data_IF_715422857724
#
_entry.id   IF_715422857724
#
_cell.length_a   1.000
_cell.length_b   1.000
_cell.length_c   1.000
_cell.angle_alpha   90.00
_cell.angle_beta   90.00
_cell.angle_gamma   90.00
#
_symmetry.space_group_name_H-M   'P 1'
#
loop_
_entity.id
_entity.type
_entity.pdbx_description
1 polymer ?
#
# COMPACT_ATOMS: atom_id res chain seq x y z
N UNK A 1 6.73 13.37 -7.89
CA UNK A 1 6.64 12.16 -8.05
C UNK A 1 6.03 11.29 -7.40
N UNK A 2 5.02 10.57 -8.53
CA UNK A 2 4.26 9.51 -8.33
C UNK A 2 4.67 8.05 -8.48
N UNK A 3 4.69 7.51 -7.72
CA UNK A 3 5.23 5.69 -8.16
C UNK A 3 3.79 4.87 -7.55
N UNK A 4 3.32 4.20 -8.89
CA UNK A 4 2.23 3.06 -8.58
C UNK A 4 2.47 1.22 -8.67
N UNK A 5 2.48 0.78 -7.83
CA UNK A 5 2.59 -0.73 -7.86
C UNK A 5 1.94 -1.78 -9.12
N UNK A 6 0.91 -1.10 -9.50
CA UNK A 6 0.11 -2.52 -10.44
C UNK A 6 -0.65 -3.02 -9.35
N UNK A 7 -0.98 -4.16 -10.12
CA UNK A 7 -1.56 -5.54 -9.38
C UNK A 7 -0.21 -6.31 -9.57
N UNK A 8 0.08 -6.47 -8.71
CA UNK A 8 1.05 -7.88 -8.25
C UNK A 8 1.22 -8.10 -7.27
N UNK A 9 2.00 -9.29 -6.71
CA UNK A 9 2.66 -9.66 -5.66
C UNK A 9 3.73 -9.18 -5.17
N UNK A 10 3.99 -9.18 -3.77
CA UNK A 10 5.44 -8.05 -3.48
C UNK A 10 6.01 -8.70 -4.17
N UNK A 11 7.28 -7.81 -5.05
CA UNK A 11 8.41 -7.80 -5.30
C UNK A 11 9.53 -6.68 -5.02
N UNK A 12 10.39 -7.14 -4.58
CA UNK A 12 11.81 -6.30 -3.59
C UNK A 12 11.90 -5.15 -4.57
N UNK A 13 11.42 -4.67 -5.73
CA UNK A 13 11.44 -3.88 -6.80
C UNK A 13 10.29 -2.77 -6.62
N UNK A 14 9.50 -2.86 -5.66
CA UNK A 14 8.69 -2.03 -5.54
C UNK A 14 9.89 -0.95 -4.74
N UNK A 15 10.34 -1.36 -3.51
CA UNK A 15 10.87 -0.68 -2.60
C UNK A 15 11.85 -0.04 -3.74
N UNK A 16 12.39 0.04 -4.21
CA UNK A 16 13.27 0.94 -5.44
C UNK A 16 11.91 1.94 -6.23
N UNK A 17 11.13 1.38 -7.19
CA UNK A 17 10.12 2.08 -7.59
C UNK A 17 9.54 2.99 -6.84
N UNK A 18 9.40 2.90 -5.37
CA UNK A 18 8.66 4.04 -4.30
C UNK A 18 9.59 5.03 -3.82
N UNK A 19 10.89 4.80 -4.15
CA UNK A 19 12.09 5.79 -3.72
C UNK A 19 11.79 6.71 -3.51
N UNK A 20 12.15 7.46 -2.65
CA UNK A 20 12.05 8.84 -2.34
C UNK A 20 10.95 10.08 -3.16
N UNK A 21 9.59 9.11 -3.71
CA UNK A 21 8.60 9.37 -3.92
C UNK A 21 7.55 10.69 -3.31
N UNK A 22 6.93 11.11 -3.73
CA UNK A 22 5.65 12.28 -2.97
C UNK A 22 5.02 11.48 -2.41
N UNK A 23 4.60 10.14 -3.27
CA UNK A 23 3.44 9.41 -2.71
C UNK A 23 3.46 8.02 -3.50
N UNK A 24 3.42 7.05 -3.14
CA UNK A 24 3.32 5.25 -3.65
C UNK A 24 1.80 5.13 -3.35
N UNK A 25 1.14 4.74 -4.59
CA UNK A 25 -0.32 4.11 -4.29
C UNK A 25 -0.02 2.43 -4.93
N UNK A 26 -0.28 2.19 -3.68
CA UNK A 26 0.44 0.72 -3.69
C UNK A 26 -0.76 -0.35 -4.01
N UNK A 27 -1.19 -1.21 -4.47
CA UNK A 27 -2.62 -2.39 -4.36
C UNK A 27 -2.30 -2.94 -2.71
N UNK A 28 -3.37 -3.53 -1.79
CA UNK A 28 -3.35 -3.91 -0.55
C UNK A 28 -4.83 -4.92 -0.69
N UNK A 29 -4.55 -5.63 -1.56
CA UNK A 29 -5.98 -6.68 -1.50
C UNK A 29 -6.12 -7.62 -0.27
N UNK A 30 -5.37 -8.11 0.47
CA UNK A 30 -5.08 -8.72 0.95
C UNK A 30 -5.12 -8.25 2.64
N UNK A 31 -5.53 -8.67 3.51
CA UNK A 31 -5.04 -8.31 5.29
C UNK A 31 -3.84 -9.09 5.83
N UNK A 32 -3.86 -10.49 6.35
CA UNK A 32 -2.83 -10.98 7.26
C UNK A 32 -2.50 -12.08 5.95
N UNK A 33 -2.98 -12.80 5.49
CA UNK A 33 -2.52 -14.01 4.58
C UNK A 33 -1.54 -13.75 3.64
N UNK A 34 -1.32 -14.63 3.08
CA UNK A 34 -0.31 -14.62 1.75
C UNK A 34 -1.94 -14.71 0.60
N UNK A 35 -1.98 -13.50 -0.38
CA UNK A 35 -2.49 -13.90 -1.25
C UNK A 35 -1.77 -14.09 -2.82
N UNK A 36 -2.36 -14.92 -2.94
CA UNK A 36 -1.77 -15.42 -5.03
C UNK A 36 -2.25 -14.10 -5.58
N UNK A 37 -1.04 -13.39 -6.44
CA UNK A 37 -1.14 -12.13 -7.71
C UNK A 37 -1.51 -11.31 -6.76
N UNK A 38 -1.81 -11.26 -6.05
CA UNK A 38 -1.87 -9.57 -4.77
C UNK A 38 -0.96 -9.51 -3.73
N UNK A 39 -1.14 -8.40 -3.22
CA UNK A 39 -0.49 -8.25 -2.13
C UNK A 39 -1.31 -7.86 -0.75
N UNK A 40 -0.75 -8.11 0.60
CA UNK A 40 -1.48 -8.42 1.63
C UNK A 40 -1.05 -7.29 2.64
N UNK A 41 -1.87 -6.93 3.86
CA UNK A 41 -1.28 -5.42 4.64
C UNK A 41 0.03 -6.40 5.60
N UNK A 42 -0.13 -7.51 5.48
CA UNK A 42 1.03 -7.82 6.95
C UNK A 42 2.12 -7.87 5.96
N UNK A 43 2.00 -8.32 4.60
CA UNK A 43 3.76 -8.34 4.15
C UNK A 43 3.66 -6.68 4.17
N UNK A 44 3.35 -5.40 3.32
CA UNK A 44 3.73 -4.20 3.30
C UNK A 44 3.96 -3.99 4.74
N UNK A 45 3.21 -4.21 5.89
CA UNK A 45 3.51 -4.15 6.80
C UNK A 45 5.05 -3.93 7.40
N UNK A 46 5.10 -5.43 7.40
CA UNK A 46 7.08 -5.37 7.34
C UNK A 46 7.81 -5.31 6.72
N UNK A 47 7.86 -4.40 5.52
CA UNK A 47 8.35 -3.74 4.27
C UNK A 47 8.77 -2.49 4.66
N UNK A 48 7.12 -2.04 5.48
CA UNK A 48 7.24 -0.28 5.50
C UNK A 48 9.00 0.63 5.94
N UNK A 49 9.56 -0.41 6.87
CA UNK A 49 11.18 0.41 7.17
C UNK A 49 11.89 1.05 5.75
N UNK A 50 11.48 -0.17 4.97
CA UNK A 50 12.38 -0.02 3.32
C UNK A 50 11.43 0.73 2.53
N UNK A 51 10.23 1.28 2.45
CA UNK A 51 9.85 2.12 1.71
C UNK A 51 9.96 3.80 2.23
N UNK A 52 10.91 4.51 1.31
CA UNK A 52 11.15 5.64 1.76
C UNK A 52 10.01 6.63 1.13
N UNK A 53 9.21 6.60 0.31
CA UNK A 53 8.29 7.31 -0.21
C UNK A 53 7.28 8.20 1.27
N UNK A 54 6.98 9.06 1.10
CA UNK A 54 7.11 10.25 2.10
C UNK A 54 5.50 9.61 2.64
N UNK A 55 4.61 9.52 1.39
CA UNK A 55 3.17 9.25 1.98
C UNK A 55 3.14 7.47 0.49
N UNK A 56 2.20 6.85 1.46
CA UNK A 56 1.81 5.34 1.00
C UNK A 56 0.09 5.20 1.34
N UNK A 57 -0.19 5.35 -0.01
CA UNK A 57 -1.97 5.27 -0.50
C UNK A 57 -1.98 3.87 -0.27
N UNK A 58 -2.73 3.00 0.37
CA UNK A 58 -3.45 1.40 -0.08
C UNK A 58 -4.36 1.61 -0.82
N UNK A 59 -4.65 0.99 -2.10
CA UNK A 59 -5.92 0.65 -2.56
C UNK A 59 -5.90 -0.73 -3.28
N UNK A 60 -6.86 -0.61 -4.09
CA UNK A 60 -7.71 -2.26 -4.31
C UNK A 60 -7.55 -3.05 -3.01
N UNK A 61 -8.56 -2.24 -1.97
CA UNK A 61 -8.79 -2.77 -1.43
C UNK A 61 -9.89 -4.79 -1.14
N UNK A 62 -9.61 -5.82 -0.95
CA UNK A 62 -10.51 -6.41 -1.00
C UNK A 62 -11.35 -6.11 0.19
N UNK A 63 -12.38 -7.51 0.44
CA UNK A 63 -13.21 -7.22 1.50
C UNK A 63 -12.77 -7.86 3.01
N UNK A 64 -11.60 -8.63 3.22
CA UNK A 64 -11.18 -8.70 4.52
C UNK A 64 -10.11 -7.65 4.52
N UNK A 65 -9.26 -6.82 3.41
CA UNK A 65 -8.62 -5.99 4.33
C UNK A 65 -9.71 -4.65 4.56
N UNK A 66 -10.62 -4.33 3.23
CA UNK A 66 -11.80 -3.36 4.06
C UNK A 66 -12.57 -3.81 5.14
N UNK A 67 -12.48 -5.00 6.17
CA UNK A 67 -13.33 -4.57 7.19
C UNK A 67 -12.06 -4.79 8.65
N UNK A 68 -11.35 -4.12 8.03
CA UNK A 68 -9.86 -4.25 8.63
C UNK A 68 -9.13 -2.69 8.69
N UNK A 69 -9.85 -1.82 7.71
CA UNK A 69 -9.59 -0.44 7.50
C UNK A 69 -8.94 0.32 8.78
N UNK A 70 -9.66 0.56 9.65
CA UNK A 70 -9.59 0.88 10.95
C UNK A 70 -8.63 0.57 12.30
N UNK A 71 -8.23 -0.60 11.74
CA UNK A 71 -6.89 -1.11 12.78
C UNK A 71 -5.37 -0.89 11.90
N UNK A 72 -5.27 -0.03 10.84
CA UNK A 72 -4.54 0.59 10.33
C UNK A 72 -3.96 2.14 10.89
N UNK A 73 -3.28 1.60 12.07
CA UNK A 73 -2.33 3.14 12.29
C UNK A 73 -1.14 3.13 12.20
N UNK A 74 -0.30 3.78 11.00
CA UNK A 74 0.93 4.35 10.94
C UNK A 74 0.78 5.42 10.40
N UNK A 75 1.99 5.95 10.86
CA UNK A 75 2.41 7.50 10.37
C UNK A 75 2.31 8.01 8.77
N UNK A 76 2.38 7.31 8.29
CA UNK A 76 2.75 7.77 6.41
C UNK A 76 1.72 7.18 5.75
N UNK A 77 0.80 5.99 6.40
CA UNK A 77 -0.29 4.84 5.31
C UNK A 77 -1.33 5.64 5.48
N UNK A 78 -2.25 6.07 4.53
CA UNK A 78 -3.18 6.11 4.08
C UNK A 78 -3.99 5.39 3.37
N UNK A 79 -5.66 4.84 3.90
CA UNK A 79 -6.12 3.92 2.85
C UNK A 79 -6.99 4.78 1.69
N UNK A 80 -7.48 4.27 0.64
CA UNK A 80 -7.75 5.27 -0.28
C UNK A 80 -9.22 4.96 -0.15
N UNK A 81 -10.22 6.36 -0.33
CA UNK A 81 -11.44 6.18 -0.58
C UNK A 81 -12.16 6.66 -1.77
N UNK A 82 -13.53 6.04 -2.32
CA UNK A 82 -14.16 6.53 -3.78
C UNK A 82 -14.14 8.10 -3.42
N UNK A 83 -13.51 8.86 -4.53
CA UNK A 83 -13.85 10.14 -4.23
C UNK A 83 -12.84 11.02 -3.70
N UNK A 84 -11.76 10.40 -2.76
CA UNK A 84 -10.50 11.03 -2.19
C UNK A 84 -9.66 11.93 -3.28
N UNK A 85 -9.31 12.93 -2.62
CA UNK A 85 -8.07 14.24 -3.57
C UNK A 85 -6.93 13.81 -2.63
N UNK A 86 -6.40 13.90 -3.03
CA UNK A 86 -4.98 14.06 -2.52
C UNK A 86 -3.69 15.17 -2.67
N UNK A 87 -3.28 15.92 -2.12
CA UNK A 87 -2.27 17.04 -2.41
C UNK A 87 -0.83 16.39 -2.18
N UNK A 88 -0.28 16.83 -3.21
CA UNK A 88 1.26 16.06 -3.08
C UNK A 88 2.14 17.30 -3.04
#
# INVERSE_FOLDING_TARGET
MIAFSGDTEWKDNLVACSSDSDIFICECFGYRDKEHFHISWGYIEQKLPQITAKKILLTHLGEKMLAHVDEIDRPRVVIADDGMLVDL
#
